data_IF_319807386162
#
_entry.id   IF_319807386162
#
_cell.length_a   1.000
_cell.length_b   1.000
_cell.length_c   1.000
_cell.angle_alpha   90.00
_cell.angle_beta   90.00
_cell.angle_gamma   90.00
#
_symmetry.space_group_name_H-M   'P 1'
#
loop_
_entity.id
_entity.type
_entity.pdbx_description
1 polymer ?
#
# COMPACT_ATOMS: atom_id res chain seq x y z
N UNK A 1 11.13 18.32 -2.06
CA UNK A 1 11.50 17.00 -2.03
C UNK A 1 10.46 16.42 -3.27
N UNK A 2 10.82 15.76 -4.40
CA UNK A 2 10.15 15.42 -5.64
C UNK A 2 10.29 13.18 -5.01
N UNK A 3 9.24 12.91 -5.27
CA UNK A 3 9.47 11.17 -5.41
C UNK A 3 8.68 10.92 -6.11
N UNK A 4 9.94 10.16 -7.13
CA UNK A 4 9.63 9.28 -8.52
C UNK A 4 9.10 7.84 -8.43
N UNK A 5 7.88 7.42 -9.18
CA UNK A 5 7.90 6.04 -8.73
C UNK A 5 8.71 4.66 -9.67
N UNK A 6 9.50 4.20 -9.23
CA UNK A 6 9.54 2.73 -10.61
C UNK A 6 9.67 1.85 -9.51
N UNK A 7 9.69 0.45 -10.52
CA UNK A 7 9.98 -0.96 -10.12
C UNK A 7 11.14 -1.35 -9.54
N UNK A 8 11.31 -2.10 -8.70
CA UNK A 8 12.58 -2.55 -8.39
C UNK A 8 13.31 -3.40 -8.84
N UNK A 9 14.67 -3.44 -8.81
CA UNK A 9 15.52 -4.27 -9.59
C UNK A 9 15.32 -5.94 -8.72
N UNK A 10 15.81 -6.70 -9.29
CA UNK A 10 15.82 -8.03 -8.31
C UNK A 10 17.47 -7.72 -7.53
N UNK A 11 18.54 -6.73 -8.29
CA UNK A 11 19.56 -6.85 -7.14
C UNK A 11 19.07 -5.39 -6.15
N UNK A 12 18.09 -4.50 -6.53
CA UNK A 12 18.08 -3.69 -6.01
C UNK A 12 16.89 -4.16 -4.28
N UNK A 13 16.48 -5.27 -4.59
CA UNK A 13 15.67 -6.13 -3.69
C UNK A 13 16.74 -6.61 -2.97
N UNK A 14 17.87 -7.43 -3.24
CA UNK A 14 19.03 -7.89 -2.59
C UNK A 14 19.83 -7.41 -1.77
N UNK A 15 19.75 -5.85 -1.99
CA UNK A 15 20.65 -5.13 -1.12
C UNK A 15 19.70 -4.41 -0.16
N UNK A 16 18.48 -4.46 -0.20
CA UNK A 16 17.63 -3.60 0.51
C UNK A 16 17.23 -4.62 1.93
N UNK A 17 16.46 -5.73 1.30
CA UNK A 17 15.91 -7.02 1.51
C UNK A 17 17.10 -8.09 2.27
N UNK A 18 16.64 -8.44 3.66
CA UNK A 18 17.51 -9.41 4.27
C UNK A 18 16.41 -11.02 3.77
N UNK A 19 17.73 -11.61 3.38
CA UNK A 19 17.48 -13.33 3.03
C UNK A 19 16.79 -13.79 4.18
N UNK A 20 15.25 -14.89 3.46
CA UNK A 20 14.85 -15.77 4.40
C UNK A 20 14.65 -16.86 3.84
N UNK A 21 15.22 -18.00 4.46
CA UNK A 21 16.06 -19.31 4.04
C UNK A 21 14.92 -20.22 4.72
N UNK A 22 13.71 -20.42 5.48
CA UNK A 22 13.66 -20.94 6.35
C UNK A 22 12.07 -20.65 6.40
N UNK A 23 11.22 -21.58 6.26
CA UNK A 23 10.10 -21.57 6.65
C UNK A 23 9.34 -20.99 7.99
N UNK A 24 10.23 -21.31 9.12
CA UNK A 24 10.14 -21.18 10.55
C UNK A 24 9.91 -19.40 10.44
N UNK A 25 11.21 -19.00 9.87
CA UNK A 25 11.35 -17.74 10.00
C UNK A 25 10.27 -16.65 9.10
N UNK A 26 9.10 -17.31 9.07
CA UNK A 26 8.24 -16.44 8.44
C UNK A 26 6.66 -16.58 9.83
N UNK A 27 7.38 -17.53 10.86
CA UNK A 27 6.05 -18.09 11.80
C UNK A 27 6.25 -17.59 13.41
N UNK A 28 7.97 -17.47 13.75
CA UNK A 28 8.68 -17.82 15.12
C UNK A 28 8.84 -16.62 15.44
N UNK A 29 8.19 -16.13 16.49
CA UNK A 29 8.26 -14.88 17.23
C UNK A 29 9.55 -14.62 17.98
N UNK A 30 10.29 -15.67 17.92
CA UNK A 30 12.09 -15.33 18.10
C UNK A 30 12.80 -15.69 17.37
N UNK A 31 12.76 -16.04 16.13
CA UNK A 31 13.41 -16.09 14.70
C UNK A 31 13.52 -15.76 13.83
N UNK A 32 12.03 -15.14 13.36
CA UNK A 32 11.14 -14.23 12.67
C UNK A 32 11.49 -12.59 13.37
N UNK A 33 11.37 -11.81 12.65
CA UNK A 33 11.93 -10.38 12.80
C UNK A 33 10.98 -9.61 13.81
N UNK A 34 10.42 -10.13 14.83
CA UNK A 34 8.77 -9.99 15.71
C UNK A 34 9.44 -8.96 16.76
N UNK A 35 9.22 -7.58 16.54
CA UNK A 35 9.11 -6.85 17.68
C UNK A 35 8.34 -7.56 18.84
N UNK A 36 8.72 -8.85 20.00
CA UNK A 36 8.26 -8.83 20.86
C UNK A 36 9.10 -7.10 21.85
N UNK A 37 7.70 -6.31 22.24
CA UNK A 37 8.73 -4.88 22.22
C UNK A 37 9.71 -5.09 23.41
N UNK A 38 10.02 -6.20 24.16
CA UNK A 38 11.23 -6.64 25.11
C UNK A 38 12.30 -7.03 24.30
N UNK A 39 12.42 -7.69 22.83
CA UNK A 39 13.75 -7.97 22.18
C UNK A 39 13.94 -7.18 21.27
N UNK A 40 15.44 -6.87 21.32
CA UNK A 40 15.92 -6.39 20.05
C UNK A 40 15.87 -6.66 19.02
N UNK A 41 15.54 -6.32 18.25
CA UNK A 41 15.86 -6.19 16.49
C UNK A 41 16.89 -7.06 15.74
N UNK A 42 17.05 -8.25 15.49
CA UNK A 42 18.32 -8.74 15.14
C UNK A 42 19.03 -7.94 14.01
N UNK A 43 18.55 -7.05 13.56
CA UNK A 43 19.11 -6.27 12.29
C UNK A 43 19.35 -4.92 12.46
N UNK A 44 18.89 -3.97 13.59
CA UNK A 44 19.20 -2.97 14.50
C UNK A 44 19.49 -2.09 15.67
N UNK A 45 19.07 -3.90 16.10
CA UNK A 45 19.46 -3.69 17.40
C UNK A 45 18.43 -3.09 18.48
N UNK A 46 17.76 -1.84 17.76
CA UNK A 46 16.61 -1.38 18.20
C UNK A 46 15.47 -2.21 19.35
N UNK A 47 15.06 -2.03 20.34
CA UNK A 47 13.85 -2.65 21.05
C UNK A 47 12.50 -1.78 20.64
N UNK A 48 12.69 -0.33 20.48
CA UNK A 48 11.48 0.40 20.66
C UNK A 48 11.19 1.07 18.92
N UNK A 49 12.49 1.85 18.80
CA UNK A 49 12.34 2.41 17.15
C UNK A 49 12.77 1.53 16.01
N UNK A 50 12.54 0.54 16.15
CA UNK A 50 12.74 -0.37 14.69
C UNK A 50 11.44 -0.09 13.41
N UNK A 51 12.08 0.74 12.51
CA UNK A 51 11.53 1.23 11.51
C UNK A 51 10.59 0.15 10.64
N UNK A 52 10.96 -1.37 11.30
CA UNK A 52 11.07 -2.80 10.22
C UNK A 52 11.69 -2.84 9.21
N UNK A 53 11.96 -3.81 8.83
CA UNK A 53 12.75 -4.43 7.83
C UNK A 53 12.06 -5.50 7.31
N UNK A 54 12.37 -5.21 5.65
CA UNK A 54 12.37 -5.82 4.53
C UNK A 54 12.79 -7.36 4.40
N UNK A 55 11.93 -7.97 4.54
CA UNK A 55 12.50 -9.48 4.06
C UNK A 55 12.07 -10.03 2.06
N UNK A 56 13.08 -10.94 2.01
CA UNK A 56 13.13 -11.47 0.37
C UNK A 56 13.00 -12.89 0.66
N UNK A 57 11.95 -13.67 -0.56
CA UNK A 57 12.25 -15.04 -0.73
C UNK A 57 12.81 -15.05 -2.01
N UNK A 58 13.37 -15.86 -2.19
CA UNK A 58 13.86 -15.92 -3.77
C UNK A 58 13.38 -17.44 -3.95
N UNK A 59 12.92 -16.95 -5.32
CA UNK A 59 11.89 -18.34 -6.17
C UNK A 59 13.16 -18.90 -7.42
N UNK A 60 13.18 -20.06 -7.48
CA UNK A 60 14.31 -21.11 -8.08
C UNK A 60 13.40 -20.34 -9.60
N UNK A 61 12.52 -19.73 -9.88
CA UNK A 61 11.92 -19.16 -11.42
C UNK A 61 11.49 -17.99 -11.31
N UNK A 62 11.91 -17.34 -12.39
CA UNK A 62 10.92 -16.19 -12.67
C UNK A 62 9.51 -15.96 -12.61
N UNK A 63 9.29 -15.46 -11.95
CA UNK A 63 7.64 -15.15 -12.31
C UNK A 63 7.72 -13.66 -12.39
N UNK A 64 6.64 -13.33 -13.53
CA UNK A 64 5.81 -12.39 -14.35
C UNK A 64 4.96 -11.76 -12.87
N UNK A 65 5.15 -10.46 -12.71
CA UNK A 65 4.65 -9.30 -12.12
C UNK A 65 3.04 -9.55 -12.34
N UNK A 66 2.28 -9.82 -11.68
CA UNK A 66 0.39 -9.88 -12.59
C UNK A 66 -0.16 -8.71 -12.55
N UNK A 67 0.33 -7.63 -12.38
CA UNK A 67 0.19 -6.61 -13.08
C UNK A 67 0.66 -5.80 -13.98
N UNK A 68 1.21 -6.17 -14.35
CA UNK A 68 2.46 -5.82 -15.80
C UNK A 68 2.31 -6.47 -16.90
N UNK A 69 1.69 -7.95 -16.86
CA UNK A 69 1.84 -8.67 -17.56
C UNK A 69 1.28 -8.28 -18.89
N UNK A 70 0.08 -7.66 -18.85
CA UNK A 70 -0.73 -7.03 -20.23
C UNK A 70 0.37 -5.76 -20.51
N UNK A 71 0.82 -5.20 -19.81
CA UNK A 71 1.89 -4.15 -20.32
C UNK A 71 3.03 -4.72 -21.55
N UNK A 72 3.66 -5.59 -20.67
CA UNK A 72 4.83 -6.92 -20.65
C UNK A 72 4.72 -7.56 -22.24
N UNK A 73 3.24 -7.77 -22.25
CA UNK A 73 3.10 -8.54 -23.83
C UNK A 73 2.57 -7.82 -24.40
N UNK A 74 1.85 -6.49 -24.31
CA UNK A 74 1.70 -5.83 -25.81
C UNK A 74 3.32 -4.70 -26.45
N UNK A 75 4.04 -4.17 -25.20
CA UNK A 75 5.28 -4.33 -25.56
C UNK A 75 6.60 -5.22 -26.39
N UNK A 76 5.99 -6.40 -25.98
CA UNK A 76 7.04 -7.96 -26.08
C UNK A 76 6.03 -8.24 -28.21
N UNK A 77 4.86 -7.54 -28.31
CA UNK A 77 4.49 -7.07 -29.54
C UNK A 77 5.06 -6.57 -30.62
N UNK A 78 6.00 -4.85 -30.34
CA UNK A 78 6.65 -4.16 -30.91
C UNK A 78 7.85 -5.10 -31.11
N UNK A 79 7.98 -5.99 -30.59
CA UNK A 79 9.77 -7.00 -31.00
C UNK A 79 9.77 -7.68 -31.90
N UNK A 80 9.97 -8.45 -32.54
CA UNK A 80 10.03 -9.53 -33.05
C UNK A 80 11.37 -10.51 -32.59
N UNK A 81 10.79 -11.62 -32.34
CA UNK A 81 11.54 -12.68 -31.33
C UNK A 81 12.89 -13.16 -32.42
N UNK A 82 12.56 -13.43 -34.30
CA UNK A 82 13.65 -13.35 -34.96
C UNK A 82 14.48 -12.41 -34.80
N UNK A 83 14.30 -11.25 -35.64
CA UNK A 83 15.48 -10.21 -35.72
C UNK A 83 15.89 -9.15 -34.21
N UNK A 84 15.04 -9.86 -33.39
CA UNK A 84 15.57 -8.74 -32.29
C UNK A 84 15.52 -7.30 -32.19
N UNK A 85 15.03 -6.90 -32.76
CA UNK A 85 14.69 -5.63 -33.41
C UNK A 85 13.60 -4.97 -32.49
N UNK A 86 13.40 -3.95 -31.57
CA UNK A 86 12.15 -3.33 -30.92
C UNK A 86 11.66 -2.61 -31.91
N UNK A 87 10.29 -1.98 -31.95
CA UNK A 87 9.74 -0.99 -32.96
C UNK A 87 9.68 -1.15 -34.46
N UNK A 88 9.22 -2.77 -34.84
CA UNK A 88 9.62 -3.21 -35.86
C UNK A 88 7.96 -3.48 -36.75
N UNK A 89 7.62 -2.06 -37.73
CA UNK A 89 6.84 -1.65 -38.32
C UNK A 89 5.98 -3.23 -38.94
N UNK A 90 5.02 -3.54 -38.67
CA UNK A 90 4.07 -4.52 -38.90
C UNK A 90 4.45 -5.35 -40.27
N UNK A 91 4.80 -4.41 -41.29
CA UNK A 91 4.96 -4.53 -42.72
C UNK A 91 6.29 -5.25 -42.96
N UNK A 92 7.30 -5.22 -41.82
CA UNK A 92 8.63 -5.59 -41.86
C UNK A 92 8.18 -7.01 -41.04
N UNK A 93 7.43 -6.94 -39.64
CA UNK A 93 7.44 -8.38 -38.82
C UNK A 93 6.64 -9.18 -40.13
N UNK A 94 5.80 -8.84 -40.94
CA UNK A 94 5.13 -10.36 -41.98
C UNK A 94 6.31 -10.41 -42.86
N UNK A 95 7.25 -9.69 -43.64
CA UNK A 95 7.90 -10.05 -44.25
C UNK A 95 9.21 -11.02 -43.93
N UNK A 96 9.88 -10.33 -42.26
CA UNK A 96 10.54 -11.23 -41.92
C UNK A 96 10.42 -12.35 -41.37
N UNK A 97 8.54 -12.68 -40.84
CA UNK A 97 8.31 -13.86 -40.46
C UNK A 97 7.34 -14.86 -41.07
N UNK A 98 7.21 -14.15 -42.81
CA UNK A 98 6.46 -14.39 -43.37
C UNK A 98 6.19 -16.12 -44.01
N UNK A 99 7.42 -16.80 -43.24
CA UNK A 99 7.84 -18.26 -43.58
C UNK A 99 7.99 -18.99 -42.46
N UNK A 100 7.67 -18.63 -41.38
CA UNK A 100 7.43 -19.55 -40.05
C UNK A 100 6.51 -19.04 -38.66
N UNK A 101 5.46 -18.27 -38.92
CA UNK A 101 4.94 -17.78 -37.27
C UNK A 101 3.77 -17.41 -38.12
N UNK A 102 2.29 -17.80 -37.67
CA UNK A 102 0.85 -17.17 -37.56
C UNK A 102 0.09 -16.96 -36.40
N UNK A 103 0.89 -15.46 -36.26
CA UNK A 103 0.67 -14.35 -34.97
C UNK A 103 1.14 -13.07 -34.67
N UNK A 104 0.96 -12.02 -34.54
CA UNK A 104 1.55 -10.78 -34.45
C UNK A 104 1.26 -10.15 -32.57
N UNK A 105 0.56 -10.98 -32.00
CA UNK A 105 0.43 -10.86 -30.62
C UNK A 105 0.98 -11.82 -29.27
N UNK A 106 1.41 -11.37 -28.05
CA UNK A 106 2.34 -11.87 -27.07
C UNK A 106 1.26 -12.40 -26.00
N UNK A 107 0.75 -13.38 -25.58
CA UNK A 107 0.02 -13.90 -24.19
C UNK A 107 0.51 -14.87 -23.60
N UNK A 108 0.42 -14.28 -22.36
CA UNK A 108 0.74 -15.10 -21.09
C UNK A 108 -0.31 -16.49 -20.62
N UNK A 109 -0.17 -17.82 -20.94
CA UNK A 109 -1.43 -18.83 -20.62
C UNK A 109 -0.48 -19.65 -19.87
N UNK A 110 -1.38 -20.33 -19.10
CA UNK A 110 -1.23 -21.20 -18.27
C UNK A 110 -0.69 -22.70 -18.85
N UNK A 111 0.35 -23.12 -18.67
CA UNK A 111 0.66 -24.36 -19.52
C UNK A 111 0.27 -25.46 -19.18
N UNK A 112 -0.70 -26.37 -19.98
CA UNK A 112 -0.78 -27.42 -19.46
C UNK A 112 -0.71 -28.45 -20.78
N UNK A 113 0.32 -29.36 -19.53
CA UNK A 113 1.47 -30.05 -20.46
C UNK A 113 0.99 -31.41 -21.22
N UNK A 114 -0.34 -30.92 -21.81
CA UNK A 114 -1.66 -32.18 -22.28
C UNK A 114 -1.94 -32.46 -23.60
N UNK A 115 -0.90 -31.21 -23.97
CA UNK A 115 -1.26 -30.57 -25.59
C UNK A 115 -0.14 -30.77 -26.58
N UNK A 116 0.79 -31.62 -26.49
CA UNK A 116 1.72 -31.77 -27.69
C UNK A 116 1.64 -33.30 -27.54
N UNK A 117 1.11 -34.21 -28.05
CA UNK A 117 1.25 -35.61 -28.59
C UNK A 117 -0.05 -35.82 -29.93
N UNK A 118 0.50 -34.90 -30.64
CA UNK A 118 -0.03 -34.82 -32.00
C UNK A 118 1.03 -34.10 -33.05
N UNK A 119 1.45 -35.32 -33.34
CA UNK A 119 2.82 -34.90 -34.99
C UNK A 119 4.01 -34.27 -34.71
N UNK A 120 4.61 -35.17 -34.10
CA UNK A 120 5.88 -35.65 -34.63
C UNK A 120 6.56 -36.90 -34.54
N UNK A 121 6.27 -37.80 -36.06
CA UNK A 121 7.09 -39.36 -36.06
C UNK A 121 8.57 -38.90 -36.26
N UNK A 122 9.89 -39.60 -35.79
CA UNK A 122 10.99 -39.19 -36.03
C UNK A 122 11.81 -39.43 -34.15
N UNK A 123 12.16 -40.60 -34.41
CA UNK A 123 13.07 -41.21 -33.13
C UNK A 123 14.12 -40.27 -32.78
N UNK A 124 14.35 -41.01 -31.19
CA UNK A 124 15.24 -40.65 -30.33
C UNK A 124 15.89 -39.61 -30.04
N UNK A 125 16.14 -39.27 -28.42
CA UNK A 125 16.45 -39.96 -27.70
C UNK A 125 15.89 -39.17 -26.04
N UNK A 126 15.57 -40.72 -25.00
CA UNK A 126 15.22 -40.18 -23.94
C UNK A 126 16.48 -39.46 -23.34
N UNK A 127 16.33 -37.99 -22.29
CA UNK A 127 16.98 -37.71 -21.27
C UNK A 127 16.10 -36.95 -20.58
N UNK A 128 15.34 -37.63 -19.55
CA UNK A 128 14.28 -37.43 -18.32
C UNK A 128 15.37 -36.79 -17.34
N UNK A 129 15.12 -35.36 -17.49
CA UNK A 129 15.49 -34.12 -16.89
C UNK A 129 14.07 -33.58 -16.42
N UNK A 130 14.00 -33.84 -15.17
CA UNK A 130 12.50 -33.17 -14.83
C UNK A 130 12.52 -31.35 -14.52
N UNK A 131 12.72 -31.08 -15.32
CA UNK A 131 13.10 -29.57 -15.34
C UNK A 131 11.18 -29.03 -14.44
N UNK A 132 11.48 -28.84 -13.27
CA UNK A 132 10.40 -28.11 -13.21
C UNK A 132 9.81 -27.35 -14.11
N UNK A 133 8.99 -27.18 -14.93
CA UNK A 133 8.19 -26.34 -15.97
C UNK A 133 7.29 -25.15 -15.02
N UNK A 134 7.78 -23.88 -15.73
CA UNK A 134 7.16 -22.86 -15.15
C UNK A 134 5.35 -23.01 -15.44
N UNK A 135 4.37 -23.18 -14.93
CA UNK A 135 3.44 -22.98 -14.73
C UNK A 135 2.64 -22.21 -15.76
N UNK A 136 3.49 -21.03 -16.27
CA UNK A 136 2.82 -20.00 -17.04
C UNK A 136 3.99 -20.56 -18.60
N UNK A 137 3.46 -19.84 -19.32
CA UNK A 137 4.43 -19.94 -20.52
C UNK A 137 3.90 -18.50 -21.69
N UNK A 138 4.43 -17.72 -22.66
CA UNK A 138 4.05 -17.12 -23.42
C UNK A 138 3.86 -17.69 -24.97
N UNK A 139 3.08 -17.08 -25.18
CA UNK A 139 2.87 -17.68 -26.64
C UNK A 139 2.98 -16.79 -27.52
N UNK A 140 3.53 -16.65 -28.65
CA UNK A 140 3.55 -16.07 -29.45
C UNK A 140 3.29 -16.90 -31.46
N UNK A 141 2.41 -16.63 -31.86
CA UNK A 141 1.75 -17.76 -32.62
C UNK A 141 1.18 -19.05 -32.30
N UNK A 142 2.06 -19.58 -33.16
CA UNK A 142 2.09 -21.17 -32.37
C UNK A 142 3.58 -21.67 -31.34
N UNK A 143 4.31 -20.66 -31.37
CA UNK A 143 5.28 -21.00 -30.26
C UNK A 143 5.19 -20.75 -28.72
N UNK A 144 5.70 -22.14 -27.92
CA UNK A 144 5.81 -21.09 -26.66
C UNK A 144 7.10 -20.99 -26.21
N UNK A 145 7.31 -19.85 -24.98
CA UNK A 145 8.35 -19.43 -24.28
C UNK A 145 8.05 -19.42 -23.04
N UNK A 146 9.01 -20.53 -22.53
CA UNK A 146 9.12 -20.31 -20.83
C UNK A 146 9.00 -19.26 -20.38
N UNK A 147 9.26 -18.36 -18.98
CA UNK A 147 9.45 -17.09 -18.65
C UNK A 147 10.60 -17.24 -18.51
N UNK A 148 11.58 -18.02 -18.05
CA UNK A 148 12.80 -17.88 -17.80
C UNK A 148 13.77 -17.45 -19.51
N UNK A 149 13.25 -18.18 -20.69
CA UNK A 149 13.32 -18.22 -21.78
C UNK A 149 13.24 -16.87 -22.52
N UNK A 150 12.34 -16.52 -22.24
CA UNK A 150 11.54 -14.88 -22.33
C UNK A 150 12.85 -13.98 -21.63
N UNK A 151 12.95 -14.56 -20.52
CA UNK A 151 13.97 -12.92 -19.59
C UNK A 151 15.29 -13.51 -20.36
N UNK A 152 15.32 -14.24 -20.35
CA UNK A 152 17.13 -14.20 -21.52
C UNK A 152 16.63 -13.61 -23.27
N UNK A 153 15.95 -13.94 -23.72
CA UNK A 153 15.58 -13.67 -25.27
C UNK A 153 15.40 -11.55 -24.76
N UNK A 154 14.78 -11.13 -23.54
CA UNK A 154 14.90 -9.44 -23.67
C UNK A 154 16.52 -9.33 -23.66
N UNK A 155 17.35 -9.67 -23.22
CA UNK A 155 18.72 -9.28 -22.59
C UNK A 155 19.13 -9.19 -24.06
N UNK A 156 18.79 -10.25 -25.17
CA UNK A 156 19.41 -10.15 -26.38
C UNK A 156 18.50 -9.16 -27.27
N UNK A 157 17.74 -9.02 -27.29
CA UNK A 157 16.94 -7.94 -27.99
C UNK A 157 17.74 -6.40 -28.04
N UNK A 158 17.58 -5.85 -29.01
CA UNK A 158 18.44 -4.25 -29.23
C UNK A 158 17.09 -3.26 -28.88
N UNK A 159 17.48 -2.33 -28.17
CA UNK A 159 16.53 -1.30 -28.15
C UNK A 159 17.74 -0.24 -27.64
N UNK A 160 18.31 -0.27 -28.52
CA UNK A 160 18.78 1.69 -28.97
C UNK A 160 18.56 2.61 -28.89
N UNK A 161 16.78 2.60 -29.38
CA UNK A 161 16.40 3.86 -29.30
C UNK A 161 15.53 4.05 -27.98
N UNK A 162 15.68 3.03 -26.84
CA UNK A 162 14.95 3.13 -25.65
C UNK A 162 15.44 2.17 -24.52
N UNK A 163 16.98 2.58 -24.16
CA UNK A 163 17.27 1.34 -23.15
C UNK A 163 16.68 1.66 -21.45
N UNK A 164 15.98 2.29 -21.34
CA UNK A 164 15.15 2.16 -20.34
C UNK A 164 14.21 1.52 -20.41
N UNK A 165 13.27 1.09 -21.38
CA UNK A 165 12.48 0.40 -21.42
C UNK A 165 12.80 -0.79 -21.19
N UNK A 166 13.37 -1.46 -21.86
CA UNK A 166 14.29 -2.68 -21.13
C UNK A 166 14.53 -2.90 -19.91
N UNK A 167 15.28 -1.86 -19.54
CA UNK A 167 15.11 -2.05 -17.86
C UNK A 167 13.95 -2.17 -17.30
N UNK A 168 13.00 -1.53 -18.08
CA UNK A 168 11.73 -1.81 -17.06
C UNK A 168 11.19 -3.25 -17.33
N UNK A 169 11.09 -3.31 -18.95
CA UNK A 169 10.38 -4.28 -18.88
C UNK A 169 11.23 -5.71 -18.25
N UNK A 170 13.17 -5.89 -17.87
CA UNK A 170 13.15 -6.57 -17.43
C UNK A 170 12.92 -7.12 -15.28
N UNK A 171 12.93 -5.68 -15.35
CA UNK A 171 12.17 -5.41 -13.87
C UNK A 171 10.74 -6.28 -13.54
N UNK A 172 10.15 -6.32 -14.27
CA UNK A 172 9.16 -7.13 -14.53
C UNK A 172 8.68 -8.48 -14.04
N UNK A 173 10.24 -9.19 -14.41
CA UNK A 173 10.52 -10.39 -13.90
C UNK A 173 10.91 -10.49 -12.33
N UNK A 174 10.50 -10.93 -11.84
CA UNK A 174 10.40 -11.39 -9.83
C UNK A 174 11.28 -12.46 -9.73
N UNK A 175 12.32 -12.79 -8.98
CA UNK A 175 13.07 -13.43 -8.76
C UNK A 175 13.08 -13.44 -7.08
N UNK A 176 13.00 -12.39 -6.71
CA UNK A 176 12.83 -12.24 -5.35
C UNK A 176 11.20 -11.61 -4.86
N UNK A 177 10.50 -12.41 -3.92
CA UNK A 177 9.17 -11.61 -3.37
C UNK A 177 9.58 -10.48 -1.90
N UNK A 178 9.51 -9.54 -1.99
CA UNK A 178 9.50 -8.89 -0.95
C UNK A 178 8.55 -9.04 -0.09
N UNK A 179 9.31 -9.18 0.97
CA UNK A 179 8.37 -9.76 2.59
C UNK A 179 7.86 -8.94 3.18
N UNK A 180 7.14 -8.08 3.40
CA UNK A 180 6.97 -6.94 3.89
C UNK A 180 7.42 -6.69 5.85
N UNK A 181 7.58 -5.83 6.56
CA UNK A 181 8.25 -5.89 7.83
C UNK A 181 6.80 -6.40 8.18
N UNK A 182 7.40 -6.91 9.37
CA UNK A 182 5.98 -7.32 10.54
C UNK A 182 4.90 -6.05 10.94
N UNK A 183 5.55 -5.20 11.61
CA UNK A 183 5.13 -3.80 11.79
C UNK A 183 4.02 -3.15 10.60
N UNK A 184 3.86 -4.13 9.56
CA UNK A 184 2.98 -3.20 8.59
C UNK A 184 1.89 -4.80 8.04
N UNK A 185 2.31 -5.72 9.13
CA UNK A 185 1.27 -7.13 8.95
C UNK A 185 0.48 -6.75 10.44
N UNK A 186 -1.06 -6.86 9.68
CA UNK A 186 -2.18 -7.11 10.53
C UNK A 186 -1.44 -8.62 11.12
N UNK A 187 -1.45 -8.83 12.13
CA UNK A 187 -1.41 -9.99 13.42
C UNK A 187 -2.80 -9.62 13.86
N UNK A 188 -3.28 -10.94 13.55
CA UNK A 188 -4.85 -11.04 14.37
C UNK A 188 -4.37 -12.37 15.33
N UNK A 189 -4.78 -12.20 16.68
CA UNK A 189 -4.67 -13.35 17.68
C UNK A 189 -6.03 -13.76 17.72
N UNK A 190 -6.10 -15.06 17.80
CA UNK A 190 -7.25 -15.82 17.79
C UNK A 190 -7.56 -15.91 19.46
N UNK A 191 -8.44 -16.43 19.84
CA UNK A 191 -8.99 -16.91 21.11
C UNK A 191 -7.79 -17.40 21.58
N UNK A 192 -7.36 -18.75 20.84
CA UNK A 192 -5.97 -19.59 21.51
C UNK A 192 -4.81 -19.33 21.10
N UNK A 193 -4.74 -17.20 21.09
CA UNK A 193 -2.65 -17.16 20.85
C UNK A 193 -2.09 -17.89 19.57
N UNK A 194 -3.23 -18.06 18.84
CA UNK A 194 -2.67 -18.27 17.44
C UNK A 194 -2.49 -17.30 16.06
N UNK A 195 -1.46 -16.68 15.60
CA UNK A 195 -1.15 -15.51 15.33
C UNK A 195 -1.18 -16.23 13.86
N UNK A 196 -2.46 -15.86 13.35
CA UNK A 196 -2.98 -15.97 11.71
C UNK A 196 -2.51 -14.96 10.87
N UNK A 197 -1.16 -14.98 10.06
CA UNK A 197 -0.37 -14.45 9.30
C UNK A 197 -1.48 -14.32 8.38
N UNK A 198 -2.87 -13.46 7.97
CA UNK A 198 -3.71 -13.49 7.05
C UNK A 198 -3.32 -13.34 5.39
N UNK A 199 -2.23 -13.27 5.31
CA UNK A 199 -1.53 -13.00 3.82
C UNK A 199 -0.26 -13.73 3.23
N UNK A 200 -0.25 -15.25 3.84
CA UNK A 200 0.54 -16.57 2.78
C UNK A 200 -0.03 -17.62 2.59
N UNK A 201 -0.97 -18.25 2.96
CA UNK A 201 -1.69 -19.48 2.99
C UNK A 201 -3.34 -19.61 2.66
N UNK A 202 -3.35 -19.68 1.52
CA UNK A 202 -4.15 -20.12 0.55
C UNK A 202 -4.40 -19.39 -0.99
N UNK A 203 -3.03 -20.09 -1.27
CA UNK A 203 -3.63 -20.28 -3.19
C UNK A 203 -4.08 -21.77 -3.24
N UNK A 204 -5.29 -22.39 -3.86
CA UNK A 204 -6.15 -23.63 -3.42
C UNK A 204 -6.79 -23.82 -2.50
N UNK A 205 -7.71 -24.15 -1.99
CA UNK A 205 -9.09 -25.12 -2.66
C UNK A 205 -10.18 -24.18 -2.62
N UNK A 206 -11.12 -24.19 -3.38
CA UNK A 206 -12.83 -24.37 -2.79
C UNK A 206 -13.06 -24.57 -1.36
N UNK A 207 -13.26 -22.89 -0.71
CA UNK A 207 -14.57 -23.30 0.25
C UNK A 207 -15.87 -21.79 -0.05
N UNK A 208 -16.65 -22.06 -0.09
CA UNK A 208 -17.77 -21.50 -0.43
C UNK A 208 -17.94 -19.91 0.34
N UNK A 209 -17.44 -19.35 0.84
CA UNK A 209 -16.96 -18.14 1.30
C UNK A 209 -16.47 -17.10 1.14
N UNK A 210 -17.08 -16.13 0.74
CA UNK A 210 -16.65 -14.59 -0.29
C UNK A 210 -15.64 -14.07 0.89
N UNK A 211 -14.73 -14.76 1.48
CA UNK A 211 -13.66 -13.36 2.45
C UNK A 211 -12.83 -13.28 1.75
N UNK A 212 -13.40 -11.93 1.15
CA UNK A 212 -12.29 -11.10 0.52
C UNK A 212 -10.80 -11.10 1.01
N UNK A 213 -10.00 -11.87 -0.15
CA UNK A 213 -8.60 -12.04 0.63
C UNK A 213 -8.23 -10.58 0.78
N UNK A 214 -7.62 -9.76 1.64
CA UNK A 214 -7.36 -8.99 2.22
C UNK A 214 -5.78 -8.54 1.64
N UNK A 215 -5.96 -8.17 -0.19
CA UNK A 215 -4.62 -8.07 -0.69
C UNK A 215 -3.88 -6.58 -0.56
N UNK A 216 -2.82 -6.73 -0.32
CA UNK A 216 -1.93 -5.16 -0.44
C UNK A 216 -2.62 -3.83 -1.01
N UNK A 217 -3.87 -4.17 -1.99
CA UNK A 217 -4.59 -3.31 -3.22
C UNK A 217 -5.64 -2.86 -1.57
N UNK A 218 -6.41 -3.73 -0.72
CA UNK A 218 -7.28 -3.52 -0.36
C UNK A 218 -6.59 -2.88 1.22
N UNK A 219 -5.66 -2.54 1.14
CA UNK A 219 -4.87 -2.47 2.50
C UNK A 219 -4.69 -1.09 2.57
N UNK A 220 -4.28 -0.91 1.24
CA UNK A 220 -4.05 0.72 0.70
C UNK A 220 -4.86 1.28 0.63
N UNK A 221 -6.04 0.59 -0.49
CA UNK A 221 -7.14 1.44 -0.82
C UNK A 221 -8.78 0.80 -0.11
N UNK A 222 -9.71 1.49 0.31
CA UNK A 222 -10.83 1.86 0.53
C UNK A 222 -11.04 2.66 1.46
N UNK A 223 -12.11 2.91 2.10
CA UNK A 223 -12.98 3.57 3.24
C UNK A 223 -11.84 3.39 4.18
N UNK A 224 -11.38 2.20 4.75
CA UNK A 224 -10.83 2.19 5.88
C UNK A 224 -9.37 1.80 5.93
N UNK A 225 -9.22 1.83 4.65
CA UNK A 225 -7.48 1.76 3.46
C UNK A 225 -6.53 2.94 4.51
N UNK A 226 -4.87 2.55 4.48
CA UNK A 226 -3.98 3.30 5.32
C UNK A 226 -4.07 4.45 4.87
N UNK A 227 -4.75 4.87 3.65
CA UNK A 227 -4.20 6.10 2.82
C UNK A 227 -5.18 7.18 3.66
N UNK A 228 -6.02 6.75 3.51
CA UNK A 228 -7.24 7.48 4.06
C UNK A 228 -7.69 7.78 5.39
N UNK A 229 -6.90 6.69 6.34
CA UNK A 229 -7.27 6.58 7.56
C UNK A 229 -6.17 6.75 8.29
N UNK A 230 -4.81 6.98 7.67
CA UNK A 230 -3.54 7.58 8.17
C UNK A 230 -2.85 8.36 7.50
N UNK A 231 -3.00 8.52 6.50
CA UNK A 231 -2.56 9.45 5.30
C UNK A 231 -3.56 10.72 4.98
N UNK A 232 -4.28 11.01 4.81
CA UNK A 232 -5.30 11.83 4.45
C UNK A 232 -5.74 12.57 6.01
N UNK A 233 -6.05 11.59 6.94
CA UNK A 233 -7.34 11.82 7.85
C UNK A 233 -6.33 11.11 9.02
N UNK A 234 -6.13 11.99 9.96
CA UNK A 234 -6.09 11.04 11.30
C UNK A 234 -6.57 11.82 13.00
N UNK A 235 -6.35 10.76 13.40
CA UNK A 235 -6.80 11.16 14.58
C UNK A 235 -6.06 12.36 15.79
N UNK A 236 -6.72 13.48 15.90
CA UNK A 236 -5.69 14.18 16.49
C UNK A 236 -5.73 14.24 18.12
N UNK A 237 -4.45 14.01 19.15
CA UNK A 237 -4.84 14.64 20.23
C UNK A 237 -4.74 16.02 20.86
N UNK A 238 -5.43 15.89 22.20
CA UNK A 238 -5.82 17.42 22.61
C UNK A 238 -7.13 17.87 21.83
N UNK A 239 -7.92 17.12 22.05
CA UNK A 239 -9.42 17.57 22.09
C UNK A 239 -10.57 17.08 22.72
N UNK A 240 -11.33 17.88 22.87
CA UNK A 240 -13.10 17.86 23.90
C UNK A 240 -14.11 17.39 22.70
N UNK A 241 -15.19 16.44 23.21
CA UNK A 241 -16.41 16.85 22.60
C UNK A 241 -17.47 16.63 23.65
N UNK A 242 -18.17 17.76 23.58
CA UNK A 242 -19.47 17.76 24.67
C UNK A 242 -20.91 18.24 23.80
N UNK A 243 -21.45 18.30 24.68
CA UNK A 243 -23.03 18.53 24.49
C UNK A 243 -22.90 20.18 24.55
N UNK A 244 -23.66 20.99 23.53
CA UNK A 244 -23.22 22.64 23.60
C UNK A 244 -24.77 23.03 24.65
N UNK A 245 -25.08 23.91 24.88
CA UNK A 245 -25.65 24.65 26.25
C UNK A 245 -25.69 26.41 25.98
N UNK A 246 -27.36 26.73 25.40
CA UNK A 246 -27.13 28.16 24.95
C UNK A 246 -26.59 28.66 25.91
N UNK A 247 -25.51 30.23 26.46
CA UNK A 247 -25.66 31.16 27.36
C UNK A 247 -25.34 32.39 26.53
N UNK A 248 -26.90 33.50 26.94
CA UNK A 248 -26.51 34.69 26.40
C UNK A 248 -25.72 36.11 27.09
N UNK A 249 -24.81 35.52 28.51
CA UNK A 249 -24.50 36.34 29.27
C UNK A 249 -22.84 36.15 28.11
N UNK A 250 -22.41 35.26 27.27
CA UNK A 250 -20.94 35.01 26.61
C UNK A 250 -20.84 36.24 25.70
N UNK A 251 -20.20 37.26 25.41
CA UNK A 251 -19.79 37.34 23.62
C UNK A 251 -19.47 36.74 22.90
N UNK A 252 -19.70 36.83 21.59
CA UNK A 252 -19.57 36.40 20.48
C UNK A 252 -18.69 35.02 20.19
N UNK A 253 -17.12 36.08 20.83
CA UNK A 253 -16.25 35.36 20.12
C UNK A 253 -15.67 35.03 21.16
N UNK A 254 -16.17 34.08 22.35
CA UNK A 254 -15.61 33.41 23.65
C UNK A 254 -16.99 32.35 23.97
N UNK A 255 -16.43 31.38 24.28
CA UNK A 255 -16.85 30.10 24.84
C UNK A 255 -16.67 29.84 25.94
N UNK A 256 -17.56 29.12 27.37
CA UNK A 256 -16.70 28.55 27.82
C UNK A 256 -16.68 27.20 27.75
N UNK A 257 -15.85 26.32 28.61
CA UNK A 257 -15.48 25.05 28.13
C UNK A 257 -15.55 24.31 29.96
N UNK A 258 -15.47 23.15 30.15
CA UNK A 258 -15.65 22.08 31.35
C UNK A 258 -13.98 22.15 32.12
N UNK A 259 -13.82 23.09 33.17
CA UNK A 259 -12.82 23.35 33.77
C UNK A 259 -12.26 21.85 34.08
N UNK A 260 -13.18 20.93 33.90
CA UNK A 260 -12.31 19.36 34.18
C UNK A 260 -11.38 18.82 33.73
N UNK A 261 -11.37 19.21 31.86
CA UNK A 261 -10.90 18.66 31.15
C UNK A 261 -9.96 19.74 30.38
N UNK A 262 -9.87 20.90 31.08
CA UNK A 262 -8.96 22.38 30.63
C UNK A 262 -7.46 21.65 30.45
N UNK A 263 -6.76 20.75 31.52
CA UNK A 263 -5.45 20.69 31.83
C UNK A 263 -5.37 19.41 30.28
N UNK A 264 -5.95 18.82 30.24
CA UNK A 264 -6.03 17.61 29.03
C UNK A 264 -6.29 18.19 27.71
N UNK A 265 -6.23 19.30 27.42
CA UNK A 265 -7.59 20.12 26.21
C UNK A 265 -5.74 20.74 25.50
N UNK A 266 -4.91 21.53 26.89
CA UNK A 266 -4.19 22.50 26.98
C UNK A 266 -2.69 21.82 27.17
N UNK A 267 -1.59 21.11 26.56
CA UNK A 267 -0.59 20.73 27.89
C UNK A 267 0.44 21.25 28.21
N UNK A 268 0.35 22.56 27.58
CA UNK A 268 1.26 23.33 28.21
C UNK A 268 0.44 24.51 29.43
N UNK A 269 -0.54 24.28 30.31
CA UNK A 269 -1.37 24.60 30.99
C UNK A 269 -2.11 25.49 30.38
N UNK A 270 -3.55 25.32 30.87
CA UNK A 270 -4.50 25.96 30.52
C UNK A 270 -4.71 27.84 31.40
N UNK A 271 -4.75 28.48 30.15
CA UNK A 271 -5.27 30.17 30.79
C UNK A 271 -6.05 30.79 30.15
N UNK A 272 -7.47 31.13 30.98
CA UNK A 272 -8.31 31.98 30.17
C UNK A 272 -7.98 32.73 29.46
N UNK A 273 -9.28 33.34 28.66
CA UNK A 273 -9.07 33.84 27.25
C UNK A 273 -7.92 32.90 26.38
N UNK A 274 -7.39 31.86 26.54
CA UNK A 274 -6.95 31.24 25.57
C UNK A 274 -7.58 30.72 24.25
N UNK A 275 -6.98 30.69 23.27
CA UNK A 275 -8.05 30.48 21.67
C UNK A 275 -7.45 28.38 21.90
N UNK A 276 -9.00 28.27 21.07
CA UNK A 276 -9.29 27.20 21.06
C UNK A 276 -9.80 27.02 19.82
N UNK A 277 -9.82 26.29 18.64
CA UNK A 277 -11.05 25.98 17.71
C UNK A 277 -11.83 24.81 18.27
N UNK A 278 -12.95 25.34 17.46
CA UNK A 278 -14.20 24.65 17.71
C UNK A 278 -15.12 24.37 16.70
N UNK A 279 -15.30 23.30 16.19
CA UNK A 279 -15.74 22.53 14.98
C UNK A 279 -17.22 21.71 15.71
N UNK A 280 -18.58 22.13 14.45
CA UNK A 280 -19.28 21.35 14.27
C UNK A 280 -19.73 20.04 13.24
N UNK A 281 -19.61 18.75 13.13
CA UNK A 281 -19.78 17.90 12.60
C UNK A 281 -21.14 17.82 11.77
N UNK A 282 -21.58 17.43 10.61
CA UNK A 282 -20.45 17.74 9.26
C UNK A 282 -20.33 19.12 8.89
N UNK A 283 -19.04 19.43 8.80
CA UNK A 283 -18.48 20.46 8.24
C UNK A 283 -18.76 20.66 6.55
N UNK A 284 -19.22 21.56 6.49
CA UNK A 284 -20.28 21.63 4.69
C UNK A 284 -19.08 22.97 4.55
N UNK A 285 -19.45 23.51 5.76
CA UNK A 285 -18.49 25.31 5.11
C UNK A 285 -17.17 25.56 5.78
N UNK A 286 -16.54 26.46 5.72
CA UNK A 286 -15.63 26.83 6.26
C UNK A 286 -15.65 27.48 7.53
N UNK A 287 -16.98 27.88 7.41
CA UNK A 287 -17.17 28.71 8.66
C UNK A 287 -17.66 27.78 9.60
N UNK A 288 -17.59 26.14 9.55
CA UNK A 288 -18.10 25.35 10.56
C UNK A 288 -17.06 24.84 11.47
N UNK A 289 -15.75 25.34 11.36
CA UNK A 289 -14.48 25.80 11.97
C UNK A 289 -14.12 27.14 12.41
N UNK A 290 -14.36 27.33 13.61
CA UNK A 290 -14.17 28.87 14.28
C UNK A 290 -12.71 28.67 14.94
N UNK A 291 -12.38 29.89 15.41
CA UNK A 291 -11.10 30.34 16.27
C UNK A 291 -11.98 30.87 17.31
N UNK A 292 -12.10 30.05 18.75
CA UNK A 292 -12.88 31.34 19.49
C UNK A 292 -11.64 31.40 20.74
N UNK A 293 -11.80 32.52 21.92
CA UNK A 293 -11.76 32.60 23.53
C UNK A 293 -12.05 31.55 24.44
N UNK A 294 -11.56 31.00 24.99
CA UNK A 294 -11.94 30.01 25.87
C UNK A 294 -11.64 30.40 27.41
N UNK A 295 -13.34 29.96 27.70
CA UNK A 295 -13.03 30.45 29.43
C UNK A 295 -13.89 29.28 30.15
N UNK A 296 -13.03 29.20 31.47
CA UNK A 296 -13.12 27.53 32.27
C UNK A 296 -15.25 27.91 33.06
N UNK A 297 -15.33 26.96 32.76
CA UNK A 297 -16.84 26.68 33.66
C UNK A 297 -16.94 25.62 34.54
N UNK A 298 -17.72 25.43 35.30
CA UNK A 298 -18.45 24.36 36.52
C UNK A 298 -19.00 23.32 35.84
N UNK A 299 -19.60 23.81 34.37
CA UNK A 299 -20.49 22.77 34.00
C UNK A 299 -19.74 21.64 33.31
N UNK A 300 -20.23 20.90 32.87
CA UNK A 300 -19.89 19.63 31.94
C UNK A 300 -19.97 19.57 30.55
N UNK A 301 -20.76 20.90 30.28
CA UNK A 301 -20.79 21.20 28.85
C UNK A 301 -20.10 22.63 28.25
N UNK A 302 -20.47 22.73 26.50
CA UNK A 302 -19.48 23.75 25.83
C UNK A 302 -21.01 24.36 25.87
N UNK A 303 -20.97 26.14 26.79
CA UNK A 303 -21.33 27.00 26.48
C UNK A 303 -21.17 27.49 26.02
N UNK A 304 -21.85 28.24 24.71
CA UNK A 304 -22.15 29.56 23.49
C UNK A 304 -23.03 30.66 23.39
N UNK A 305 -22.66 31.63 22.72
CA UNK A 305 -23.53 32.62 22.80
C UNK A 305 -24.71 31.66 21.31
N UNK A 306 -25.95 32.19 21.60
CA UNK A 306 -26.37 31.85 20.77
C UNK A 306 -26.71 32.02 19.50
N UNK A 307 -26.63 33.56 19.15
CA UNK A 307 -26.06 33.82 17.79
C UNK A 307 -24.49 32.72 16.76
N UNK A 308 -23.86 32.41 17.40
CA UNK A 308 -22.83 32.21 17.00
C UNK A 308 -23.56 30.35 16.69
N UNK A 309 -24.46 29.90 17.17
CA UNK A 309 -24.95 28.99 17.22
C UNK A 309 -25.63 28.57 15.64
N UNK A 310 -25.72 29.65 14.93
CA UNK A 310 -26.34 29.55 13.21
C UNK A 310 -25.23 29.21 12.04
N UNK A 311 -23.92 29.70 12.81
CA UNK A 311 -22.69 29.55 11.63
C UNK A 311 -22.52 27.67 11.31
N UNK A 312 -22.75 27.43 12.96
CA UNK A 312 -22.10 26.13 12.95
C UNK A 312 -23.86 25.10 12.43
N UNK A 313 -24.50 25.58 11.57
CA UNK A 313 -25.96 25.14 11.89
C UNK A 313 -26.40 24.60 13.25
N UNK A 314 -25.52 24.50 14.45
CA UNK A 314 -26.37 23.96 15.28
C UNK A 314 -27.77 24.76 16.04
N UNK A 315 -27.93 23.60 16.86
CA UNK A 315 -29.46 23.75 17.46
C UNK A 315 -28.72 23.25 19.05
N UNK A 316 -30.21 23.32 20.04
CA UNK A 316 -29.50 23.16 21.47
C UNK A 316 -30.39 21.51 22.14
N UNK A 317 -31.12 20.88 21.16
CA UNK A 317 -31.64 19.60 21.19
C UNK A 317 -30.71 18.36 21.85
N UNK A 318 -29.68 18.79 21.97
CA UNK A 318 -28.65 17.56 22.28
C UNK A 318 -27.21 17.15 21.51
N UNK A 319 -27.20 18.82 20.23
CA UNK A 319 -26.02 18.75 19.35
C UNK A 319 -24.54 18.87 19.94
N UNK A 320 -23.78 18.18 19.60
CA UNK A 320 -22.34 18.17 20.65
C UNK A 320 -21.18 18.91 19.55
N UNK A 321 -20.26 19.48 20.18
CA UNK A 321 -19.46 20.06 19.33
C UNK A 321 -17.46 19.50 19.98
N UNK A 322 -17.10 19.83 18.75
CA UNK A 322 -15.35 19.16 18.91
C UNK A 322 -14.63 20.70 19.08
N UNK A 323 -13.96 20.36 20.25
CA UNK A 323 -12.77 21.70 20.75
C UNK A 323 -11.36 20.54 20.36
N UNK A 324 -10.84 21.55 19.51
CA UNK A 324 -9.39 21.46 19.46
C UNK A 324 -8.04 22.43 20.03
N UNK A 325 -7.45 21.99 21.06
CA UNK A 325 -6.30 22.53 21.73
C UNK A 325 -5.19 23.03 20.75
N UNK A 326 -4.85 24.02 20.96
CA UNK A 326 -3.65 24.61 20.23
C UNK A 326 -2.10 23.52 21.27
N UNK A 327 -1.35 23.35 20.79
CA UNK A 327 -0.19 22.39 21.07
C UNK A 327 1.08 23.66 21.30
N UNK A 328 1.47 24.15 20.43
CA UNK A 328 2.12 25.27 20.10
C UNK A 328 2.01 26.81 20.78
N UNK A 329 2.79 27.23 21.05
CA UNK A 329 2.33 28.92 21.23
C UNK A 329 2.98 29.81 20.47
N UNK A 330 4.07 29.27 19.76
CA UNK A 330 4.17 29.92 18.43
C UNK A 330 2.84 30.19 16.87
N UNK A 331 2.04 29.45 16.83
CA UNK A 331 1.09 29.32 15.88
C UNK A 331 0.08 30.04 16.72
N UNK A 332 0.21 30.60 17.89
CA UNK A 332 -0.75 31.76 18.34
C UNK A 332 -1.02 33.06 17.66
N UNK A 333 0.44 32.97 17.31
CA UNK A 333 0.93 34.28 16.45
C UNK A 333 0.61 34.76 14.94
N UNK A 334 0.67 33.75 14.53
CA UNK A 334 0.52 33.66 12.63
C UNK A 334 -0.88 33.75 11.93
N UNK A 335 -1.87 33.34 13.12
CA UNK A 335 -3.25 33.40 12.62
C UNK A 335 -3.83 34.76 12.73
N UNK A 336 -3.08 35.57 13.69
CA UNK A 336 -3.56 36.86 14.51
C UNK A 336 -3.48 37.96 13.06
N UNK A 337 -2.24 37.64 12.69
CA UNK A 337 -1.43 38.48 11.76
C UNK A 337 -2.17 38.03 10.01
N UNK A 338 -2.44 37.63 9.52
CA UNK A 338 -3.26 37.37 8.48
C UNK A 338 -4.74 37.21 8.09
#
# INVERSE_FOLDING_TARGET
MYLEFDLYSNEQIEKLSILISKKYELTDNTTSYILDPQLPCKQCKKVIECPGHLGRIPIYQYIVHPLFVNILCKELTHVCPICKKYNVALDVKSRCCETRIKGTSFSLHKFNVKNTNSKSKGKSNKNSENKSQSEYAFLFGNQWFTVVRMYELIHTFDFSENPELKNKMLKVFLKNIPVLPINMRPSIMDSNNIMIHNNITSISTDTTENSDKNFIKQILSGKTGIFRSMCLAKRQNFCLRSVIVPNINIPLDKILIPKEFTDQLIPHGYKPNDYVIINRQPTLQTTSILSVRSFPSSSRTIQINPLIASVFQADFDGDEMNIFGYQERNLKRNWLLN
#
